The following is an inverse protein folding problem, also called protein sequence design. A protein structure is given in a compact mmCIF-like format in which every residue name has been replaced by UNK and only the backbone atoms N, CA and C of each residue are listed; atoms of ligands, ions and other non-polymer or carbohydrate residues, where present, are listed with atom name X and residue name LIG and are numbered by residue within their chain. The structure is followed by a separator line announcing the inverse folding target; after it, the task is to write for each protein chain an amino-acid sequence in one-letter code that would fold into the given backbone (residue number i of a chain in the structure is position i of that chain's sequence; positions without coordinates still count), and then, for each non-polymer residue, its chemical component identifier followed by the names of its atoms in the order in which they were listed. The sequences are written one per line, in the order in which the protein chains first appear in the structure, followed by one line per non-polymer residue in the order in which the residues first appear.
data_IF_037612700800
#
_entry.id   IF_037612700800
#
_cell.length_a   1.000
_cell.length_b   1.000
_cell.length_c   1.000
_cell.angle_alpha   90.00
_cell.angle_beta   90.00
_cell.angle_gamma   90.00
#
_symmetry.space_group_name_H-M   'P 1'
#
loop_
_entity.id
_entity.type
_entity.pdbx_description
1 polymer ?
#
# COMPACT_ATOMS: atom_id res chain seq x y z
N UNK A 1 -5.99 -11.08 -36.94
CA UNK A 1 -6.54 -11.00 -37.99
C UNK A 1 -7.21 -12.33 -37.49
N UNK A 2 -8.51 -12.40 -36.11
CA UNK A 2 -9.48 -13.10 -36.83
C UNK A 2 -10.98 -13.09 -36.01
N UNK A 3 -11.21 -12.26 -36.10
CA UNK A 3 -12.72 -11.39 -35.73
C UNK A 3 -13.45 -10.94 -36.26
N UNK A 4 -13.48 -11.52 -37.76
CA UNK A 4 -14.44 -10.77 -38.70
C UNK A 4 -15.42 -11.72 -39.33
N UNK A 5 -15.83 -12.64 -38.36
CA UNK A 5 -16.74 -13.60 -38.52
C UNK A 5 -18.38 -13.46 -37.67
N UNK A 6 -18.82 -12.31 -37.75
CA UNK A 6 -20.11 -12.42 -37.50
C UNK A 6 -20.99 -12.97 -36.66
N UNK A 7 -20.50 -13.63 -35.72
CA UNK A 7 -21.17 -14.73 -35.02
C UNK A 7 -21.13 -13.57 -33.34
N UNK A 8 -22.22 -13.02 -32.98
CA UNK A 8 -22.37 -11.73 -32.13
C UNK A 8 -22.09 -12.76 -30.70
N UNK A 9 -21.36 -11.96 -29.73
CA UNK A 9 -20.67 -12.05 -28.47
C UNK A 9 -21.67 -10.42 -27.84
N UNK A 10 -23.12 -10.60 -27.39
CA UNK A 10 -23.20 -10.03 -26.73
C UNK A 10 -22.48 -8.71 -25.90
N UNK A 11 -22.21 -7.40 -25.79
CA UNK A 11 -21.24 -6.75 -24.56
C UNK A 11 -22.99 -6.89 -23.22
N UNK A 12 -21.80 -7.27 -22.81
CA UNK A 12 -20.95 -7.32 -22.09
C UNK A 12 -19.75 -8.08 -21.51
N UNK A 13 -18.70 -9.28 -22.34
CA UNK A 13 -18.14 -9.99 -22.10
C UNK A 13 -16.46 -9.12 -21.46
N UNK A 14 -16.25 -9.12 -20.21
CA UNK A 14 -15.36 -8.53 -19.37
C UNK A 14 -13.99 -9.86 -20.35
N UNK A 15 -12.98 -9.03 -21.32
CA UNK A 15 -11.79 -9.57 -21.78
C UNK A 15 -11.07 -9.50 -20.62
N UNK A 16 -9.65 -10.08 -20.81
CA UNK A 16 -8.71 -9.82 -19.91
C UNK A 16 -7.86 -8.60 -20.01
N UNK A 17 -7.95 -8.43 -21.63
CA UNK A 17 -7.46 -6.89 -22.42
C UNK A 17 -8.66 -5.76 -22.21
N UNK A 18 -9.75 -6.12 -21.92
CA UNK A 18 -10.55 -4.72 -21.49
C UNK A 18 -10.29 -4.35 -20.20
N UNK A 19 -10.37 -5.41 -19.25
CA UNK A 19 -9.81 -5.12 -17.58
C UNK A 19 -8.30 -4.78 -17.26
N UNK A 20 -7.49 -5.03 -18.27
CA UNK A 20 -6.03 -4.12 -18.57
C UNK A 20 -5.97 -2.72 -18.80
N UNK A 21 -7.34 -2.67 -19.55
CA UNK A 21 -7.10 -1.23 -20.15
C UNK A 21 -8.39 -0.15 -18.86
N UNK A 22 -9.47 -1.10 -18.55
CA UNK A 22 -10.20 -0.55 -17.82
C UNK A 22 -9.63 -0.11 -16.42
N UNK A 23 -8.76 -1.39 -15.67
CA UNK A 23 -7.62 -1.14 -14.38
C UNK A 23 -6.90 -0.13 -14.54
N UNK A 24 -6.04 0.34 -15.91
CA UNK A 24 -5.26 1.32 -15.87
C UNK A 24 -5.90 2.76 -15.78
N UNK A 25 -7.25 2.95 -15.86
CA UNK A 25 -7.61 4.02 -15.85
C UNK A 25 -8.03 4.28 -13.95
N UNK A 26 -8.50 3.26 -13.67
CA UNK A 26 -8.80 3.79 -11.97
C UNK A 26 -6.98 3.37 -11.21
N UNK A 27 -5.98 3.16 -11.58
CA UNK A 27 -4.72 3.02 -10.91
C UNK A 27 -4.16 4.23 -11.04
N UNK A 28 -4.61 5.49 -11.70
CA UNK A 28 -4.01 6.55 -11.59
C UNK A 28 -4.95 7.65 -10.73
N UNK A 29 -6.17 7.44 -10.27
CA UNK A 29 -7.17 8.19 -10.03
C UNK A 29 -6.89 7.73 -8.27
N UNK A 30 -6.22 6.61 -7.61
CA UNK A 30 -6.74 6.08 -6.45
C UNK A 30 -5.57 6.07 -5.60
N UNK A 31 -4.69 7.50 -5.76
CA UNK A 31 -3.78 7.62 -4.76
C UNK A 31 -3.69 6.82 -3.15
N UNK A 32 -4.51 6.96 -2.88
CA UNK A 32 -5.03 6.85 -1.76
C UNK A 32 -4.42 5.11 -1.58
N UNK A 33 -4.85 4.17 -2.52
CA UNK A 33 -4.46 2.88 -2.97
C UNK A 33 -2.74 2.53 -2.21
N UNK A 34 -2.06 3.75 -2.15
CA UNK A 34 -0.46 3.56 -1.71
C UNK A 34 -0.11 4.25 -0.43
N UNK A 35 -1.31 5.55 -0.51
CA UNK A 35 -1.03 6.24 0.73
C UNK A 35 -1.49 5.60 1.85
N UNK A 36 -2.22 4.95 2.77
CA UNK A 36 -2.67 4.25 3.11
C UNK A 36 -1.96 3.21 3.72
N UNK A 37 -1.48 2.42 3.01
CA UNK A 37 -0.75 1.39 3.60
C UNK A 37 0.54 1.82 4.01
N UNK A 38 0.99 2.50 2.86
CA UNK A 38 2.03 3.51 3.72
C UNK A 38 2.78 4.70 4.92
N UNK A 39 1.26 4.57 5.26
CA UNK A 39 1.04 5.61 6.23
C UNK A 39 1.10 4.74 7.27
N UNK A 40 0.73 3.39 7.16
CA UNK A 40 0.53 2.57 8.40
C UNK A 40 1.54 2.00 8.72
N UNK A 41 2.50 1.78 8.29
CA UNK A 41 4.01 1.35 8.37
C UNK A 41 4.62 1.90 8.45
N UNK A 42 4.57 3.49 8.09
CA UNK A 42 5.67 4.65 8.90
C UNK A 42 5.21 5.13 10.06
N UNK A 43 3.84 4.86 10.95
CA UNK A 43 3.23 5.06 12.28
C UNK A 43 3.91 4.34 12.86
N UNK A 44 3.90 2.34 12.53
CA UNK A 44 4.20 1.50 13.21
C UNK A 44 5.45 1.53 13.73
N UNK A 45 6.63 1.78 12.29
CA UNK A 45 7.84 1.63 12.63
C UNK A 45 8.49 3.08 13.58
N UNK A 46 7.40 4.18 13.55
CA UNK A 46 7.87 5.24 14.38
C UNK A 46 7.81 4.96 15.84
N UNK A 47 6.77 3.71 15.76
CA UNK A 47 5.80 3.96 17.28
C UNK A 47 6.92 2.93 18.14
N UNK A 48 7.67 2.04 16.98
CA UNK A 48 8.45 1.08 17.53
C UNK A 48 10.10 1.67 18.23
N UNK A 49 9.67 2.24 17.05
CA UNK A 49 11.20 2.95 17.43
C UNK A 49 11.22 4.41 18.53
N UNK A 50 10.22 5.14 18.93
CA UNK A 50 10.54 5.44 19.96
C UNK A 50 9.76 4.87 21.28
N UNK A 51 8.92 3.74 21.18
CA UNK A 51 8.88 2.55 22.68
C UNK A 51 10.56 2.18 22.73
N UNK A 52 10.61 1.44 21.94
CA UNK A 52 12.75 1.23 21.81
C UNK A 52 13.63 1.92 22.24
N UNK A 53 13.22 3.03 22.23
CA UNK A 53 14.32 4.24 22.60
C UNK A 53 13.93 4.77 24.16
N UNK A 54 12.51 5.25 24.68
CA UNK A 54 11.63 5.80 25.63
C UNK A 54 12.48 4.41 26.55
N UNK A 55 12.14 3.00 26.08
CA UNK A 55 12.69 2.05 26.99
C UNK A 55 13.99 1.78 27.34
N UNK A 56 14.80 2.35 26.58
CA UNK A 56 15.95 2.11 26.61
C UNK A 56 16.55 3.46 27.45
N UNK A 57 16.22 4.64 27.23
CA UNK A 57 16.56 5.71 28.41
C UNK A 57 15.79 5.04 29.33
N UNK A 58 15.01 4.69 29.83
CA UNK A 58 14.03 4.58 31.10
C UNK A 58 14.97 3.08 31.74
N UNK A 59 15.48 2.11 30.99
CA UNK A 59 16.98 1.00 31.19
C UNK A 59 17.98 1.59 31.59
N UNK A 60 18.30 2.76 30.94
CA UNK A 60 19.73 2.96 30.84
C UNK A 60 19.90 3.77 32.63
N UNK A 61 20.69 3.13 33.06
CA UNK A 61 21.22 3.37 34.57
C UNK A 61 21.97 4.33 35.08
N UNK A 62 22.51 4.71 33.52
CA UNK A 62 23.95 6.00 33.39
C UNK A 62 23.59 7.43 33.95
N UNK A 63 22.79 7.56 34.77
CA UNK A 63 22.08 9.03 35.67
C UNK A 63 22.52 8.62 37.41
N UNK A 64 22.39 7.33 37.44
CA UNK A 64 21.90 6.94 38.72
C UNK A 64 23.59 6.68 39.58
N UNK A 65 24.72 6.89 39.10
CA UNK A 65 25.92 6.96 39.86
C UNK A 65 27.11 8.07 40.13
N UNK A 66 26.45 8.79 40.19
CA UNK A 66 27.71 10.54 40.12
C UNK A 66 27.32 10.93 41.42
N UNK A 67 27.12 11.00 42.53
CA UNK A 67 26.98 11.54 43.56
C UNK A 67 27.83 10.66 44.73
#
# INVERSE_FOLDING_TARGET
SLSFLGFGVQPPAPSWGNILTEGRTYIFDSWWLTIFPGLAILIAVLSFNLVGDGLRDALDPRLRGRR
#
